data_IF_557399813253
#
_entry.id   IF_557399813253
#
_cell.length_a   1.000
_cell.length_b   1.000
_cell.length_c   1.000
_cell.angle_alpha   90.00
_cell.angle_beta   90.00
_cell.angle_gamma   90.00
#
_symmetry.space_group_name_H-M   'P 1'
#
loop_
_entity.id
_entity.type
_entity.pdbx_description
1 polymer ?
#
# COMPACT_ATOMS: atom_id res chain seq x y z
N UNK A 1 52.47 -16.04 38.95
CA UNK A 1 52.71 -16.00 37.52
C UNK A 1 51.78 -16.76 36.89
N UNK A 2 50.96 -16.94 36.19
CA UNK A 2 49.97 -17.68 35.38
C UNK A 2 49.95 -16.60 34.05
N UNK A 3 50.38 -16.84 32.55
CA UNK A 3 50.54 -15.99 31.55
C UNK A 3 49.41 -17.04 31.01
N UNK A 4 48.15 -16.42 30.43
CA UNK A 4 47.10 -17.05 29.62
C UNK A 4 47.69 -15.77 28.28
N UNK A 5 48.13 -16.79 27.26
CA UNK A 5 48.20 -16.20 26.19
C UNK A 5 46.97 -16.95 25.01
N UNK A 6 46.92 -15.93 23.65
CA UNK A 6 45.97 -16.13 22.44
C UNK A 6 44.72 -16.11 22.22
N UNK A 7 43.57 -15.41 21.44
CA UNK A 7 43.27 -15.73 20.33
C UNK A 7 42.67 -14.06 19.71
N UNK A 8 43.00 -14.48 18.57
CA UNK A 8 42.65 -12.89 17.70
C UNK A 8 41.45 -13.66 17.12
N UNK A 9 40.33 -13.24 17.20
CA UNK A 9 39.39 -13.81 16.71
C UNK A 9 38.89 -12.68 15.20
N UNK A 10 39.40 -12.62 13.82
CA UNK A 10 39.17 -11.76 12.49
C UNK A 10 37.84 -11.78 12.67
N UNK A 11 37.12 -10.29 12.91
CA UNK A 11 35.98 -9.61 12.75
C UNK A 11 35.71 -9.54 11.02
N UNK A 12 35.23 -10.80 10.13
CA UNK A 12 34.51 -10.40 8.71
C UNK A 12 33.38 -9.29 9.48
N UNK A 13 34.01 -8.05 9.13
CA UNK A 13 32.30 -7.20 8.85
C UNK A 13 31.93 -7.34 7.89
N UNK A 14 31.13 -8.46 7.80
CA UNK A 14 29.88 -8.03 5.93
C UNK A 14 29.21 -6.63 6.16
N UNK A 15 29.56 -5.75 5.18
CA UNK A 15 29.11 -4.67 4.61
C UNK A 15 27.75 -4.61 4.10
N UNK A 16 27.10 -4.49 4.11
CA UNK A 16 25.20 -4.88 4.02
C UNK A 16 24.95 -3.28 3.27
N UNK A 17 25.28 -3.86 1.82
CA UNK A 17 25.09 -2.90 0.77
C UNK A 17 23.25 -2.34 0.73
N UNK A 18 22.61 -1.86 1.60
CA UNK A 18 20.96 -1.26 1.16
C UNK A 18 21.53 -0.80 0.33
N UNK A 19 20.32 -0.83 -1.04
CA UNK A 19 19.93 0.08 -2.09
C UNK A 19 19.70 1.43 -1.75
N UNK A 20 20.02 2.31 -1.87
CA UNK A 20 19.40 3.34 -1.70
C UNK A 20 18.69 3.47 -3.16
N UNK A 21 17.11 3.42 -3.00
CA UNK A 21 16.45 3.67 -3.53
C UNK A 21 16.30 5.57 -3.95
N UNK A 22 16.52 6.41 -4.55
CA UNK A 22 16.28 7.49 -5.27
C UNK A 22 15.12 7.67 -5.94
N UNK A 23 14.33 7.93 -5.00
CA UNK A 23 13.08 8.36 -5.96
C UNK A 23 12.92 9.88 -5.97
N UNK A 24 13.48 10.09 -7.26
CA UNK A 24 13.72 11.13 -8.40
C UNK A 24 12.07 12.05 -8.07
N UNK A 25 11.95 12.71 -7.04
CA UNK A 25 10.32 13.22 -6.96
C UNK A 25 10.16 14.28 -8.15
N UNK A 26 10.12 14.16 -9.54
CA UNK A 26 9.43 14.81 -10.41
C UNK A 26 8.11 14.99 -10.62
N UNK A 27 7.13 16.11 -9.76
CA UNK A 27 5.98 16.19 -9.58
C UNK A 27 5.45 15.59 -11.11
N UNK A 28 4.79 14.33 -10.87
CA UNK A 28 3.42 14.35 -11.66
C UNK A 28 3.19 13.01 -10.83
N UNK A 29 1.59 13.12 -10.48
CA UNK A 29 0.61 11.79 -9.96
C UNK A 29 0.60 10.90 -11.39
N UNK A 30 1.38 9.77 -11.11
CA UNK A 30 1.88 8.96 -12.38
C UNK A 30 0.64 7.33 -11.21
N UNK A 31 -0.67 7.07 -12.14
CA UNK A 31 -1.15 6.01 -11.47
C UNK A 31 -0.52 4.60 -11.49
N UNK A 32 -0.02 4.31 -10.06
CA UNK A 32 0.64 3.13 -9.68
C UNK A 32 -0.32 2.00 -9.88
N UNK A 33 0.53 1.30 -10.64
CA UNK A 33 0.12 -0.18 -11.68
C UNK A 33 0.25 -0.90 -10.59
N UNK A 34 -0.59 -2.42 -10.78
CA UNK A 34 -0.54 -3.53 -9.67
C UNK A 34 0.27 -4.21 -9.58
N UNK A 35 0.70 -4.55 -8.25
CA UNK A 35 1.79 -6.18 -8.31
C UNK A 35 0.19 -6.75 -7.44
N UNK A 36 0.73 -8.61 -7.50
CA UNK A 36 0.06 -9.89 -7.56
C UNK A 36 -1.38 -10.08 -7.48
N UNK A 37 -2.41 -10.53 -7.46
CA UNK A 37 -3.76 -11.12 -6.97
C UNK A 37 -3.12 -12.25 -6.19
N UNK A 38 -3.41 -11.70 -5.18
CA UNK A 38 -3.98 -13.57 -4.02
C UNK A 38 -5.40 -13.89 -4.36
N UNK A 39 -5.01 -14.92 -5.50
CA UNK A 39 -5.80 -15.86 -5.95
C UNK A 39 -6.31 -16.78 -5.23
N UNK A 40 -6.72 -16.35 -3.64
CA UNK A 40 -7.25 -17.21 -2.35
C UNK A 40 -8.42 -16.46 -2.45
N UNK A 41 -8.96 -15.16 -2.69
CA UNK A 41 -9.76 -14.28 -1.83
C UNK A 41 -11.08 -13.76 -2.88
N UNK A 42 -11.18 -14.80 -4.16
CA UNK A 42 -12.22 -15.04 -5.12
C UNK A 42 -13.26 -14.98 -4.97
N UNK A 43 -14.21 -14.58 -3.74
CA UNK A 43 -15.12 -13.76 -4.28
C UNK A 43 -14.91 -12.36 -3.74
N UNK A 44 -14.31 -12.09 -4.93
CA UNK A 44 -14.65 -10.35 -5.50
C UNK A 44 -15.51 -9.63 -5.24
N UNK A 45 -15.69 -9.13 -3.46
CA UNK A 45 -16.79 -8.28 -3.61
C UNK A 45 -16.91 -7.18 -4.34
N UNK A 46 -17.41 -7.39 -5.15
CA UNK A 46 -18.11 -6.08 -5.93
C UNK A 46 -18.48 -4.90 -5.39
N UNK A 47 -17.05 -3.79 -5.81
CA UNK A 47 -17.21 -2.53 -5.15
C UNK A 47 -17.61 -1.60 -6.00
N UNK A 48 -18.29 -0.63 -5.63
CA UNK A 48 -19.59 -0.03 -6.26
C UNK A 48 -18.90 1.80 -5.96
N UNK A 49 -18.80 2.38 -7.45
CA UNK A 49 -17.79 3.26 -6.55
C UNK A 49 -18.89 4.45 -7.07
N UNK A 50 -18.91 5.78 -5.40
CA UNK A 50 -19.73 6.72 -6.25
C UNK A 50 -19.09 8.42 -5.95
N UNK A 51 -19.34 9.15 -7.12
CA UNK A 51 -18.49 10.33 -6.75
C UNK A 51 -19.32 11.35 -6.35
N UNK A 52 -18.93 11.89 -5.03
CA UNK A 52 -19.90 12.60 -3.94
C UNK A 52 -19.19 14.41 -4.43
N UNK A 53 -20.09 15.23 -4.37
CA UNK A 53 -19.25 16.64 -4.67
C UNK A 53 -19.62 17.25 -3.01
N UNK A 54 -18.55 17.57 -2.73
CA UNK A 54 -18.42 18.02 -1.34
C UNK A 54 -18.24 19.60 -1.33
N UNK A 55 -19.48 20.43 -0.57
CA UNK A 55 -19.48 21.36 -0.26
C UNK A 55 -18.77 22.14 -0.13
N UNK A 56 -18.05 23.50 -1.33
CA UNK A 56 -17.08 24.13 -0.95
C UNK A 56 -15.77 23.78 -1.23
N UNK A 57 -15.95 22.48 -2.58
CA UNK A 57 -14.91 21.64 -2.86
C UNK A 57 -15.41 22.17 -4.21
N UNK A 58 -13.90 22.06 -5.53
CA UNK A 58 -14.37 21.78 -6.89
C UNK A 58 -14.03 20.16 -7.44
N UNK A 59 -13.58 19.65 -6.15
CA UNK A 59 -12.51 18.36 -6.43
C UNK A 59 -13.69 17.31 -5.66
N UNK A 60 -14.03 16.60 -6.86
CA UNK A 60 -15.28 15.34 -6.26
C UNK A 60 -14.36 14.05 -5.86
N UNK A 61 -14.92 13.92 -4.63
CA UNK A 61 -14.60 12.49 -4.22
C UNK A 61 -15.87 11.03 -4.66
N UNK A 62 -13.90 10.22 -4.91
CA UNK A 62 -14.50 8.57 -5.28
C UNK A 62 -15.02 8.08 -4.31
N UNK A 63 -16.08 7.27 -3.74
CA UNK A 63 -16.26 6.57 -2.22
C UNK A 63 -16.29 5.26 -3.32
N UNK A 64 -15.41 4.18 -3.44
CA UNK A 64 -16.08 3.10 -3.49
C UNK A 64 -16.14 2.11 -2.00
N UNK A 65 -17.39 1.04 -2.33
CA UNK A 65 -18.02 0.39 -1.30
C UNK A 65 -18.30 -0.84 -1.35
N UNK A 66 -18.96 -1.88 -1.01
CA UNK A 66 -19.46 -3.06 -1.36
C UNK A 66 -20.76 -2.69 -1.53
N UNK A 67 -22.01 -3.77 -2.04
CA UNK A 67 -22.83 -3.11 -2.08
C UNK A 67 -23.90 -3.34 -0.65
N UNK A 68 -23.35 -4.27 -0.02
CA UNK A 68 -23.45 -4.33 1.23
C UNK A 68 -23.52 -3.06 2.13
N UNK A 69 -22.32 -3.01 2.20
CA UNK A 69 -21.96 -1.45 2.68
C UNK A 69 -22.77 -0.41 2.69
N UNK A 70 -22.67 -0.37 1.30
CA UNK A 70 -23.95 1.02 0.57
C UNK A 70 -25.47 0.39 0.96
N UNK A 71 -25.91 -0.37 0.98
CA UNK A 71 -27.33 -0.63 2.06
C UNK A 71 -27.33 -0.38 3.11
N UNK A 72 -26.47 -0.63 3.69
CA UNK A 72 -26.25 -0.14 5.63
C UNK A 72 -26.12 1.39 5.49
N UNK A 73 -25.61 2.10 4.60
CA UNK A 73 -26.04 3.44 4.49
C UNK A 73 -27.37 3.39 3.92
N UNK A 74 -28.31 2.79 3.61
CA UNK A 74 -29.58 3.56 3.12
C UNK A 74 -29.84 3.59 1.26
N UNK A 75 -28.19 3.13 0.86
CA UNK A 75 -28.25 3.79 -0.80
C UNK A 75 -28.18 2.63 -1.64
N UNK A 76 -28.49 2.12 -2.74
CA UNK A 76 -28.63 1.19 -3.26
C UNK A 76 -27.64 1.46 -4.61
N UNK A 77 -26.39 1.25 -5.17
CA UNK A 77 -25.42 1.75 -6.49
C UNK A 77 -25.77 1.07 -7.91
N UNK A 78 -26.66 -0.41 -7.63
CA UNK A 78 -27.19 -0.78 -8.37
C UNK A 78 -29.16 -0.53 -9.02
N UNK A 79 -29.69 0.13 -8.03
CA UNK A 79 -30.84 0.50 -8.37
C UNK A 79 -30.68 1.69 -9.61
N UNK A 80 -31.23 1.56 -10.90
CA UNK A 80 -30.89 2.37 -12.12
C UNK A 80 -32.73 3.03 -12.18
#
# INVERSE_FOLDING_TARGET
>A
MTTFKILAAAGLVALATIPVMAQAADGRPEPAANAPADAAATASKKKFCVVEATTGSRVAKKICRTRTEWLALGFDPTSK
#
